data_IF_499244310041
#
_entry.id   IF_499244310041
#
_cell.length_a   1.000
_cell.length_b   1.000
_cell.length_c   1.000
_cell.angle_alpha   90.00
_cell.angle_beta   90.00
_cell.angle_gamma   90.00
#
_symmetry.space_group_name_H-M   'P 1'
#
loop_
_entity.id
_entity.type
_entity.pdbx_description
1 polymer ?
#
# COMPACT_ATOMS: atom_id res chain seq x y z
N UNK A 1 7.44 11.44 -10.82
CA UNK A 1 8.03 11.94 -9.52
C UNK A 1 7.31 11.92 -8.14
N UNK A 2 7.26 10.75 -7.24
CA UNK A 2 7.17 10.93 -6.01
C UNK A 2 6.02 12.15 -6.01
N UNK A 3 4.67 11.98 -5.18
CA UNK A 3 4.14 13.01 -4.52
C UNK A 3 4.96 13.03 -3.10
N UNK A 4 5.52 14.48 -2.70
CA UNK A 4 6.52 14.70 -1.26
C UNK A 4 6.11 14.13 -0.19
N UNK A 5 4.56 13.85 0.01
CA UNK A 5 4.29 13.12 1.12
C UNK A 5 4.69 11.29 0.91
N UNK A 6 5.12 10.99 0.17
CA UNK A 6 5.54 9.49 -0.18
C UNK A 6 7.15 9.57 -0.58
N UNK A 7 7.97 10.39 -0.79
CA UNK A 7 8.98 10.89 -0.79
C UNK A 7 9.75 10.19 -0.27
N UNK A 8 9.52 9.82 1.17
CA UNK A 8 10.50 8.77 2.23
C UNK A 8 10.10 7.67 2.24
N UNK A 9 9.51 7.25 1.11
CA UNK A 9 9.32 5.58 1.00
C UNK A 9 10.25 5.37 -0.36
N UNK A 10 10.44 6.37 -1.03
CA UNK A 10 10.81 5.80 -2.56
C UNK A 10 12.32 5.31 -2.37
N UNK A 11 12.82 4.01 -3.06
CA UNK A 11 11.76 3.38 -3.72
C UNK A 11 10.52 2.59 -3.11
N UNK A 12 9.18 2.51 -3.74
CA UNK A 12 8.00 1.81 -3.14
C UNK A 12 7.49 1.36 -4.54
N UNK A 13 6.25 0.14 -4.34
CA UNK A 13 5.85 -0.03 -4.97
C UNK A 13 3.98 0.03 -5.12
N UNK A 14 3.73 0.02 -6.34
CA UNK A 14 1.96 0.79 -6.25
C UNK A 14 1.74 -0.39 -7.40
N UNK A 15 0.51 -0.65 -7.01
CA UNK A 15 -0.38 -1.82 -8.29
C UNK A 15 -2.26 -1.93 -7.54
N UNK A 16 -2.62 -2.83 -8.49
CA UNK A 16 -4.40 -2.88 -8.34
C UNK A 16 -4.27 -3.46 -7.96
N UNK A 17 -4.98 -4.43 -6.77
CA UNK A 17 -4.80 -5.57 -5.87
C UNK A 17 -7.03 -5.82 -5.97
N UNK A 18 -6.95 -7.20 -6.55
CA UNK A 18 -7.94 -7.74 -6.75
C UNK A 18 -8.37 -8.66 -5.33
N UNK A 19 -9.69 -8.26 -4.89
CA UNK A 19 -10.29 -8.77 -3.71
C UNK A 19 -10.59 -10.64 -3.71
N UNK A 20 -10.67 -10.91 -2.60
CA UNK A 20 -11.44 -12.32 -3.17
C UNK A 20 -12.79 -12.17 -4.13
N UNK A 21 -13.61 -11.09 -3.18
CA UNK A 21 -15.06 -10.69 -3.85
C UNK A 21 -14.63 -10.57 -5.61
N UNK A 22 -13.66 -10.31 -6.12
CA UNK A 22 -13.42 -9.58 -7.11
C UNK A 22 -13.50 -8.27 -7.23
N UNK A 23 -13.76 -7.21 -6.47
CA UNK A 23 -12.98 -5.53 -6.26
C UNK A 23 -11.59 -5.61 -6.33
N UNK A 24 -11.65 -4.22 -7.09
CA UNK A 24 -10.25 -4.15 -7.37
C UNK A 24 -9.51 -2.60 -6.63
N UNK A 25 -8.40 -2.35 -6.01
CA UNK A 25 -8.51 -1.43 -5.36
C UNK A 25 -6.98 -0.89 -5.44
N UNK A 26 -6.59 -0.05 -6.05
CA UNK A 26 -5.06 0.68 -6.57
C UNK A 26 -4.36 1.01 -5.24
N UNK A 27 -3.72 0.54 -4.65
CA UNK A 27 -2.40 0.94 -3.69
C UNK A 27 -0.99 0.78 -3.58
N UNK A 28 -0.92 1.45 -2.41
CA UNK A 28 0.72 0.87 -2.29
C UNK A 28 0.97 -0.47 -1.88
N UNK A 29 2.11 -1.50 -2.40
CA UNK A 29 2.21 -2.61 -2.15
C UNK A 29 3.06 -3.01 -1.15
N UNK A 30 3.67 -3.32 0.00
CA UNK A 30 4.71 -3.18 1.23
C UNK A 30 5.39 -4.41 0.97
N UNK A 31 6.11 -4.95 0.69
CA UNK A 31 7.18 -5.99 0.61
C UNK A 31 8.30 -6.04 1.28
N UNK A 32 9.07 -7.15 1.70
CA UNK A 32 10.17 -6.97 1.99
C UNK A 32 11.48 -6.52 1.06
N UNK A 33 10.92 -6.73 -0.43
CA UNK A 33 12.06 -6.79 -1.04
C UNK A 33 11.70 -6.44 -2.25
N UNK A 34 11.59 -5.28 -3.35
CA UNK A 34 10.77 -4.77 -4.69
C UNK A 34 11.08 -6.21 -5.43
N UNK A 35 12.14 -6.41 -5.55
CA UNK A 35 12.29 -7.38 -6.24
C UNK A 35 11.36 -8.90 -6.34
N UNK A 36 10.81 -9.30 -5.24
CA UNK A 36 9.66 -10.17 -4.64
C UNK A 36 8.59 -10.51 -5.73
N UNK A 37 7.95 -9.10 -6.10
CA UNK A 37 6.81 -8.81 -6.42
C UNK A 37 6.53 -8.68 -7.25
N UNK A 38 5.46 -10.05 -7.40
CA UNK A 38 5.22 -10.95 -8.53
C UNK A 38 3.42 -10.80 -9.10
N UNK A 39 2.94 -11.01 -10.32
CA UNK A 39 1.71 -10.84 -10.40
C UNK A 39 0.73 -12.41 -9.59
N UNK A 40 -0.25 -12.01 -9.03
CA UNK A 40 -0.83 -13.07 -8.50
C UNK A 40 -0.09 -13.01 -7.39
N UNK A 41 0.53 -12.86 -6.87
CA UNK A 41 0.74 -12.90 -5.26
C UNK A 41 -0.16 -12.55 -3.90
N UNK A 42 -0.61 -13.48 -3.40
CA UNK A 42 -0.87 -13.24 -2.08
C UNK A 42 -0.72 -11.96 -0.92
N UNK A 43 -1.39 -10.90 -1.10
CA UNK A 43 -1.41 -9.88 0.23
C UNK A 43 -2.57 -9.53 0.97
N UNK A 44 -2.33 -8.85 1.80
CA UNK A 44 -3.38 -8.48 3.13
C UNK A 44 -3.56 -7.37 3.11
N UNK A 45 -4.75 -6.60 3.27
CA UNK A 45 -4.54 -5.72 3.91
C UNK A 45 -4.49 -4.85 5.06
N UNK A 46 -4.08 -3.63 5.44
CA UNK A 46 -3.40 -3.25 6.57
C UNK A 46 -3.81 -1.79 6.48
N UNK A 47 -3.58 -1.16 7.81
CA UNK A 47 -3.56 0.58 7.99
C UNK A 47 -2.71 0.74 8.61
N UNK A 48 -2.16 2.17 7.98
CA UNK A 48 -0.93 3.38 8.88
C UNK A 48 -1.60 2.68 10.08
N UNK A 49 -0.51 3.16 10.58
CA UNK A 49 -0.87 3.31 12.67
C UNK A 49 -1.22 5.04 12.90
N UNK A 50 -0.86 5.86 12.13
CA UNK A 50 -0.88 7.42 12.04
C UNK A 50 -1.22 7.66 10.86
N UNK A 51 -2.36 8.49 11.14
CA UNK A 51 -2.90 9.92 10.07
C UNK A 51 -1.71 10.71 9.49
N UNK A 52 -1.78 10.34 8.11
CA UNK A 52 -0.62 11.52 7.33
C UNK A 52 -0.88 12.93 7.72
N UNK A 53 -2.05 12.97 7.92
CA UNK A 53 -2.49 14.73 7.71
C UNK A 53 -2.71 15.04 9.40
N UNK A 54 -2.36 16.33 9.29
CA UNK A 54 -2.05 17.03 10.63
C UNK A 54 -3.96 17.99 10.90
N UNK A 55 -4.65 17.64 9.77
CA UNK A 55 -5.96 18.51 9.86
C UNK A 55 -7.08 17.32 10.16
N UNK A 56 -8.55 17.49 10.15
CA UNK A 56 -9.62 16.62 10.02
C UNK A 56 -9.58 16.76 8.61
N UNK A 57 -10.00 15.60 8.19
CA UNK A 57 -10.21 14.32 8.04
C UNK A 57 -9.02 13.48 8.96
N UNK A 58 -8.16 12.73 9.87
CA UNK A 58 -7.43 11.90 10.59
C UNK A 58 -7.45 10.60 10.12
N UNK A 59 -7.88 10.23 9.50
CA UNK A 59 -7.94 8.61 8.91
C UNK A 59 -6.81 8.02 8.54
N UNK A 60 -6.78 6.66 8.66
CA UNK A 60 -5.31 5.75 8.79
C UNK A 60 -5.71 5.93 6.55
N UNK A 61 -4.60 5.43 6.04
CA UNK A 61 -4.41 4.97 5.17
C UNK A 61 -4.29 3.37 4.78
N UNK A 62 -5.16 3.09 3.99
CA UNK A 62 -4.87 1.53 3.87
C UNK A 62 -3.45 1.35 2.94
N UNK A 63 -2.86 -0.16 2.50
CA UNK A 63 -1.79 -0.16 1.93
C UNK A 63 -1.92 -2.20 1.84
N UNK A 64 -1.28 -2.60 1.03
CA UNK A 64 -1.02 -4.25 0.60
C UNK A 64 0.05 -4.50 1.45
N UNK A 65 0.42 -5.96 2.12
CA UNK A 65 1.67 -5.80 2.41
C UNK A 65 1.60 -7.84 2.00
N UNK A 66 2.70 -8.41 1.83
CA UNK A 66 2.94 -9.99 1.71
C UNK A 66 2.68 -10.06 3.07
N UNK A 67 1.68 -11.47 2.72
CA UNK A 67 0.79 -12.60 4.21
C UNK A 67 1.81 -13.26 4.86
N UNK A 68 1.76 -13.23 6.22
CA UNK A 68 2.70 -13.97 6.62
C UNK A 68 3.16 -15.02 6.43
#
# INVERSE_FOLDING_TARGET
MAPPQFKHMTPYAVGIVEMAEGVKLPSIIRVARLELLKIGMELEADFSTNPQESAWPQWPRYFFKETA
#
